data_IF_619444514649
#
_entry.id   IF_619444514649
#
_cell.length_a   1.000
_cell.length_b   1.000
_cell.length_c   1.000
_cell.angle_alpha   90.00
_cell.angle_beta   90.00
_cell.angle_gamma   90.00
#
_symmetry.space_group_name_H-M   'P 1'
#
loop_
_entity.id
_entity.type
_entity.pdbx_description
1 polymer ?
#
# COMPACT_ATOMS: atom_id res chain seq x y z
N UNK A 1 37.76 -2.27 30.35
CA UNK A 1 37.36 -1.92 28.65
C UNK A 1 36.21 -2.39 28.81
N UNK A 2 35.05 -1.34 28.14
CA UNK A 2 33.83 -1.64 28.68
C UNK A 2 33.05 -1.89 27.51
N UNK A 3 32.59 -3.74 27.97
CA UNK A 3 31.61 -4.25 27.04
C UNK A 3 30.91 -4.13 25.85
N UNK A 4 30.20 -2.36 25.99
CA UNK A 4 29.54 -1.78 25.29
C UNK A 4 30.38 -1.55 23.87
N UNK A 5 31.51 -1.34 23.82
CA UNK A 5 32.01 -1.28 22.45
C UNK A 5 32.44 -2.24 21.76
N UNK A 6 32.53 -3.98 22.21
CA UNK A 6 32.44 -5.13 21.88
C UNK A 6 31.00 -5.45 20.95
N UNK A 7 30.48 -4.86 21.62
CA UNK A 7 29.21 -5.30 20.64
C UNK A 7 28.80 -4.45 18.85
N UNK A 8 29.09 -3.15 19.31
CA UNK A 8 29.15 -2.72 18.22
C UNK A 8 30.20 -3.10 17.51
N UNK A 9 31.40 -3.41 17.56
CA UNK A 9 32.53 -3.89 16.77
C UNK A 9 32.06 -5.07 16.17
N UNK A 10 31.14 -5.85 16.92
CA UNK A 10 30.52 -7.40 15.91
C UNK A 10 29.82 -7.25 15.15
N UNK A 11 28.61 -5.87 14.72
CA UNK A 11 27.70 -5.65 13.84
C UNK A 11 27.65 -5.30 13.01
N UNK A 12 29.05 -4.50 13.13
CA UNK A 12 29.19 -3.87 11.91
C UNK A 12 30.88 -5.04 10.78
N UNK A 13 31.07 -5.22 11.28
CA UNK A 13 31.83 -6.62 10.55
C UNK A 13 30.81 -7.77 9.85
N UNK A 14 29.70 -8.07 10.44
CA UNK A 14 28.75 -8.68 9.96
C UNK A 14 27.61 -7.57 8.61
N UNK A 15 27.26 -6.53 8.76
CA UNK A 15 26.79 -5.82 7.92
C UNK A 15 27.80 -5.25 6.60
N UNK A 16 29.50 -4.99 7.09
CA UNK A 16 30.08 -4.80 5.73
C UNK A 16 30.38 -5.87 4.98
N UNK A 17 30.57 -7.19 5.31
CA UNK A 17 30.40 -7.71 4.81
C UNK A 17 29.60 -8.62 3.84
N UNK A 18 28.52 -8.03 4.01
CA UNK A 18 27.48 -8.49 3.00
C UNK A 18 27.26 -7.37 1.71
N UNK A 19 27.43 -6.19 2.00
CA UNK A 19 27.73 -5.09 1.08
C UNK A 19 29.08 -5.36 0.38
N UNK A 20 30.35 -5.76 0.83
CA UNK A 20 30.99 -5.92 -0.11
C UNK A 20 31.29 -7.08 -0.87
N UNK A 21 30.65 -7.91 -0.08
CA UNK A 21 30.20 -9.72 -1.22
C UNK A 21 29.42 -9.20 -2.20
N UNK A 22 28.35 -8.11 -1.94
CA UNK A 22 27.42 -8.22 -3.14
C UNK A 22 28.28 -7.49 -4.23
N UNK A 23 29.11 -5.87 -4.35
CA UNK A 23 30.17 -5.39 -4.90
C UNK A 23 30.98 -5.97 -5.92
N UNK A 24 31.75 -7.15 -4.78
CA UNK A 24 32.34 -7.88 -5.80
C UNK A 24 32.06 -8.91 -6.90
N UNK A 25 30.96 -9.92 -6.37
CA UNK A 25 29.48 -10.18 -7.19
C UNK A 25 29.04 -9.67 -8.45
N UNK A 26 28.74 -8.24 -8.25
CA UNK A 26 28.10 -7.03 -9.38
C UNK A 26 29.58 -7.10 -10.15
N UNK A 27 30.71 -6.64 -9.93
CA UNK A 27 32.11 -6.26 -10.58
C UNK A 27 32.33 -7.58 -11.58
N UNK A 28 32.09 -8.71 -11.56
CA UNK A 28 32.49 -9.69 -12.50
C UNK A 28 31.51 -9.89 -13.00
N UNK A 29 30.53 -9.96 -13.51
CA UNK A 29 29.74 -10.03 -14.33
C UNK A 29 29.57 -9.32 -15.67
N UNK A 30 30.48 -8.29 -15.78
CA UNK A 30 30.37 -6.97 -16.47
C UNK A 30 32.09 -7.48 -17.47
N UNK A 31 32.75 -8.77 -17.48
CA UNK A 31 33.88 -8.66 -18.24
C UNK A 31 33.73 -9.81 -19.08
N UNK A 32 32.90 -10.43 -19.14
CA UNK A 32 32.68 -11.68 -19.64
C UNK A 32 31.22 -12.10 -21.10
N UNK A 33 31.37 -10.90 -22.01
CA UNK A 33 30.27 -11.22 -22.71
C UNK A 33 30.66 -10.11 -24.38
N UNK A 34 31.70 -9.88 -24.42
CA UNK A 34 31.94 -9.54 -25.95
C UNK A 34 33.20 -10.39 -26.64
N UNK A 35 32.94 -11.19 -27.07
CA UNK A 35 33.20 -12.01 -28.44
C UNK A 35 32.21 -13.15 -28.89
N UNK A 36 31.75 -12.36 -29.85
CA UNK A 36 31.22 -13.35 -30.81
C UNK A 36 31.30 -13.06 -32.24
N UNK A 37 32.03 -13.36 -32.76
CA UNK A 37 33.02 -13.54 -34.52
C UNK A 37 31.36 -13.37 -34.93
N UNK A 38 31.29 -12.56 -36.28
CA UNK A 38 30.61 -12.03 -37.04
C UNK A 38 31.31 -12.52 -38.52
N UNK A 39 30.60 -13.10 -38.96
CA UNK A 39 31.34 -13.78 -40.31
C UNK A 39 30.52 -12.30 -41.70
N UNK A 40 31.97 -12.19 -42.17
CA UNK A 40 31.84 -11.06 -43.35
C UNK A 40 30.87 -10.89 -44.46
N UNK A 41 29.92 -10.76 -44.49
CA UNK A 41 29.39 -10.60 -46.00
C UNK A 41 29.50 -9.03 -46.41
N UNK A 42 29.48 -8.85 -47.63
CA UNK A 42 30.16 -7.86 -48.03
C UNK A 42 28.91 -7.14 -48.36
N UNK A 43 29.02 -5.56 -47.69
CA UNK A 43 28.39 -5.05 -48.34
C UNK A 43 28.83 -3.58 -49.08
N UNK A 44 28.00 -3.94 -50.86
CA UNK A 44 28.21 -2.52 -52.25
C UNK A 44 27.68 -1.64 -51.32
N UNK A 45 28.83 -0.56 -51.50
CA UNK A 45 28.17 1.11 -51.85
C UNK A 45 27.44 1.06 -52.58
N UNK A 46 25.78 1.35 -51.97
CA UNK A 46 25.31 2.70 -53.09
C UNK A 46 24.90 3.94 -52.03
N UNK A 47 24.94 4.87 -52.81
CA UNK A 47 24.94 5.92 -52.08
C UNK A 47 23.70 6.43 -52.74
N UNK A 48 22.79 7.25 -51.86
CA UNK A 48 21.13 8.08 -51.97
C UNK A 48 21.04 8.87 -50.45
N UNK A 49 20.98 9.92 -50.33
CA UNK A 49 20.14 10.69 -49.84
C UNK A 49 19.69 10.85 -48.23
N UNK A 50 19.73 12.28 -47.29
CA UNK A 50 19.14 12.01 -46.05
C UNK A 50 17.58 11.24 -45.94
N UNK A 51 17.37 10.21 -45.84
CA UNK A 51 15.60 9.75 -45.41
C UNK A 51 15.99 10.19 -44.01
N UNK A 52 14.78 11.17 -43.81
CA UNK A 52 14.70 11.56 -42.42
C UNK A 52 14.28 10.48 -41.58
N UNK A 53 14.51 10.55 -40.25
CA UNK A 53 14.47 9.38 -39.46
C UNK A 53 13.06 9.52 -38.60
N UNK A 54 12.15 9.16 -38.86
CA UNK A 54 10.66 8.84 -38.86
C UNK A 54 10.68 8.53 -37.38
N UNK A 55 10.76 9.39 -35.94
CA UNK A 55 10.89 8.61 -34.82
C UNK A 55 9.18 8.03 -34.66
N UNK A 56 8.76 6.78 -35.23
CA UNK A 56 7.79 6.08 -35.10
C UNK A 56 7.57 6.68 -33.42
N UNK A 57 6.60 6.94 -32.96
CA UNK A 57 6.31 6.93 -31.54
C UNK A 57 6.24 5.55 -31.34
N UNK A 58 6.81 5.00 -30.14
CA UNK A 58 6.44 3.74 -29.55
C UNK A 58 4.98 4.14 -28.78
N UNK A 59 3.82 3.79 -29.39
CA UNK A 59 3.30 3.67 -28.50
C UNK A 59 2.72 2.21 -28.60
N UNK A 60 3.78 1.27 -27.50
CA UNK A 60 3.30 0.07 -26.98
C UNK A 60 1.81 0.10 -26.98
N UNK A 61 1.14 -0.88 -27.18
CA UNK A 61 -0.24 -0.44 -26.89
C UNK A 61 -1.03 -1.04 -25.04
N UNK A 62 -1.00 0.12 -24.51
CA UNK A 62 -1.14 0.14 -23.02
C UNK A 62 -2.03 -0.92 -22.57
N UNK A 63 -2.79 -1.71 -23.85
CA UNK A 63 -3.47 -3.00 -23.52
C UNK A 63 -2.47 -4.05 -23.27
N UNK A 64 -1.00 -4.51 -24.13
CA UNK A 64 -0.10 -4.71 -24.37
C UNK A 64 0.37 -5.09 -23.21
N UNK A 65 0.95 -3.70 -22.50
CA UNK A 65 1.47 -3.29 -20.96
C UNK A 65 0.61 -3.95 -19.96
N UNK A 66 -0.35 -4.02 -19.83
CA UNK A 66 -1.60 -4.21 -18.83
C UNK A 66 -0.89 -5.75 -18.59
N UNK A 67 -1.25 -6.83 -19.80
CA UNK A 67 -1.17 -8.02 -20.05
C UNK A 67 0.19 -8.23 -19.55
N UNK A 68 1.01 -7.75 -19.85
CA UNK A 68 2.69 -8.11 -19.25
C UNK A 68 2.54 -8.19 -17.98
N UNK A 69 2.15 -7.06 -17.38
CA UNK A 69 2.61 -6.73 -16.10
C UNK A 69 1.42 -7.42 -15.31
N UNK A 70 0.23 -8.16 -15.67
CA UNK A 70 -0.87 -9.05 -14.91
C UNK A 70 -0.06 -10.52 -15.06
N UNK A 71 0.42 -10.64 -16.41
CA UNK A 71 1.06 -12.37 -16.25
C UNK A 71 2.49 -12.46 -15.28
N UNK A 72 3.41 -11.05 -15.30
CA UNK A 72 4.26 -10.94 -14.10
C UNK A 72 4.24 -11.03 -12.87
N UNK A 73 2.75 -10.36 -12.44
CA UNK A 73 2.21 -10.06 -11.55
C UNK A 73 2.30 -11.96 -10.85
N UNK A 74 1.12 -13.00 -11.92
CA UNK A 74 0.91 -13.71 -11.80
C UNK A 74 2.09 -14.87 -11.50
N UNK A 75 3.12 -14.62 -12.06
CA UNK A 75 4.16 -15.44 -12.30
C UNK A 75 5.11 -14.96 -10.62
N UNK A 76 4.97 -14.11 -9.92
CA UNK A 76 5.63 -13.65 -8.97
C UNK A 76 4.07 -14.70 -7.70
N UNK A 77 3.18 -14.18 -7.58
CA UNK A 77 2.11 -14.98 -7.24
C UNK A 77 2.11 -16.46 -6.99
N UNK A 78 2.85 -16.93 -8.53
CA UNK A 78 2.69 -18.38 -8.13
C UNK A 78 3.71 -18.86 -7.68
N UNK A 79 4.83 -18.29 -8.37
CA UNK A 79 6.31 -18.51 -7.38
C UNK A 79 6.23 -18.57 -5.53
N UNK A 80 5.47 -17.61 -5.21
CA UNK A 80 5.48 -17.54 -3.52
C UNK A 80 4.65 -18.63 -2.92
N UNK A 81 3.39 -18.78 -3.94
CA UNK A 81 2.40 -20.02 -3.89
C UNK A 81 2.92 -21.39 -3.52
N UNK A 82 4.25 -21.67 -4.43
CA UNK A 82 4.92 -22.69 -3.77
C UNK A 82 5.88 -22.53 -3.37
N UNK A 83 6.31 -21.53 -3.08
CA UNK A 83 7.79 -21.69 -1.69
C UNK A 83 6.51 -21.96 -0.37
N UNK A 84 5.31 -21.41 -0.31
CA UNK A 84 4.41 -20.92 0.72
C UNK A 84 4.32 -22.47 0.27
N UNK A 85 3.59 -23.34 -0.36
CA UNK A 85 3.30 -24.73 -0.22
C UNK A 85 4.26 -25.84 0.57
N UNK A 86 5.68 -25.69 -0.63
CA UNK A 86 6.85 -26.17 0.02
C UNK A 86 7.21 -26.10 1.81
N UNK A 87 6.86 -24.71 2.33
CA UNK A 87 7.13 -24.67 3.69
C UNK A 87 5.97 -25.42 4.31
N UNK A 88 4.39 -25.06 3.94
CA UNK A 88 3.69 -26.20 4.40
C UNK A 88 4.07 -27.40 4.36
N UNK A 89 4.22 -28.27 3.33
CA UNK A 89 4.64 -29.55 3.17
C UNK A 89 5.60 -29.53 4.59
N UNK A 90 6.55 -29.26 4.46
CA UNK A 90 8.26 -29.68 5.40
C UNK A 90 7.69 -29.34 7.29
N UNK A 91 6.65 -28.22 6.98
CA UNK A 91 5.70 -27.84 8.68
C UNK A 91 4.87 -29.58 8.92
N UNK A 92 4.27 -29.38 7.87
CA UNK A 92 3.59 -30.84 7.90
C UNK A 92 3.99 -31.72 8.14
N UNK A 93 5.41 -32.41 7.42
CA UNK A 93 5.81 -33.14 7.95
C UNK A 93 6.51 -33.54 8.98
N UNK A 94 7.16 -32.35 9.47
CA UNK A 94 7.58 -31.99 11.00
C UNK A 94 6.36 -32.52 12.08
N UNK A 95 5.38 -32.04 12.03
CA UNK A 95 4.60 -32.64 12.75
C UNK A 95 3.85 -33.43 12.73
N UNK A 96 3.61 -34.52 11.33
CA UNK A 96 3.58 -35.54 11.55
C UNK A 96 4.73 -36.63 12.08
N UNK A 97 6.18 -36.10 11.62
CA UNK A 97 7.34 -36.74 12.59
C UNK A 97 6.95 -36.69 14.12
N UNK A 98 6.53 -36.02 14.55
CA UNK A 98 6.38 -35.05 15.88
C UNK A 98 5.22 -36.48 16.65
N UNK A 99 4.32 -36.36 16.06
CA UNK A 99 3.08 -36.94 16.07
C UNK A 99 3.28 -38.46 16.28
N UNK A 100 4.00 -39.24 15.40
CA UNK A 100 4.36 -40.13 15.19
C UNK A 100 5.90 -40.96 16.31
N UNK A 101 6.42 -39.67 16.64
CA UNK A 101 7.27 -40.09 17.87
C UNK A 101 6.69 -40.52 18.81
N UNK A 102 5.50 -39.47 18.91
CA UNK A 102 4.53 -38.94 20.32
C UNK A 102 3.65 -40.60 20.51
N UNK A 103 3.22 -40.93 19.07
CA UNK A 103 2.72 -42.18 18.83
C UNK A 103 3.16 -43.64 19.32
N UNK A 104 4.95 -43.72 19.13
CA UNK A 104 5.69 -44.91 19.74
C UNK A 104 6.67 -44.69 20.62
N UNK A 105 6.49 -43.45 21.21
CA UNK A 105 6.75 -43.03 22.55
C UNK A 105 5.51 -43.70 23.83
N UNK A 106 5.03 -43.32 23.53
CA UNK A 106 2.98 -43.85 23.91
C UNK A 106 3.14 -45.30 24.15
N UNK A 107 3.27 -45.87 22.96
CA UNK A 107 3.17 -47.19 22.60
C UNK A 107 4.38 -47.88 23.61
N UNK A 108 5.70 -47.37 24.11
CA UNK A 108 6.52 -47.96 24.13
C UNK A 108 6.06 -48.02 25.85
N UNK A 109 5.97 -47.03 26.07
CA UNK A 109 5.00 -46.97 27.43
C UNK A 109 4.26 -46.85 28.06
N UNK A 110 3.42 -48.13 27.38
CA UNK A 110 1.89 -48.80 27.51
C UNK A 110 2.46 -50.04 27.54
N UNK A 111 3.90 -50.66 26.75
CA UNK A 111 4.29 -51.94 26.92
C UNK A 111 4.90 -52.49 27.73
N UNK A 112 5.84 -51.40 28.31
CA UNK A 112 7.02 -51.24 29.41
C UNK A 112 5.81 -51.65 31.13
N UNK A 113 4.72 -50.36 31.25
CA UNK A 113 3.80 -51.06 31.87
C UNK A 113 3.15 -52.43 31.89
N UNK A 114 2.67 -52.74 30.87
CA UNK A 114 1.98 -53.70 30.93
C UNK A 114 3.44 -55.20 30.72
N UNK A 115 4.22 -54.54 30.72
CA UNK A 115 5.51 -55.81 31.16
C UNK A 115 5.57 -55.31 32.49
N UNK A 116 5.33 -54.74 33.29
CA UNK A 116 5.95 -54.44 34.48
C UNK A 116 4.97 -55.37 35.37
N UNK A 117 3.39 -54.80 35.00
CA UNK A 117 2.01 -55.97 35.46
C UNK A 117 2.41 -56.99 35.24
N UNK A 118 2.76 -57.53 34.13
CA UNK A 118 2.69 -59.02 33.80
C UNK A 118 4.19 -59.86 34.93
N UNK A 119 4.97 -59.72 35.24
CA UNK A 119 5.88 -59.80 35.83
C UNK A 119 5.45 -59.76 37.46
N UNK A 120 4.84 -58.45 38.04
CA UNK A 120 4.17 -58.48 39.01
C UNK A 120 3.19 -59.67 39.53
N UNK A 121 2.48 -60.39 38.41
CA UNK A 121 1.29 -61.44 38.12
C UNK A 121 2.40 -62.96 38.22
N UNK A 122 3.93 -62.86 37.54
CA UNK A 122 4.42 -63.80 37.55
C UNK A 122 4.83 -64.38 39.29
N UNK A 123 4.97 -63.02 39.83
CA UNK A 123 5.68 -63.66 41.25
C UNK A 123 4.83 -64.13 42.09
N UNK A 124 3.66 -64.38 41.80
CA UNK A 124 2.87 -64.88 43.31
C UNK A 124 2.86 -66.40 42.84
N UNK A 125 3.72 -67.15 43.48
CA UNK A 125 3.34 -68.66 43.19
C UNK A 125 4.30 -69.51 45.06
N UNK A 126 3.59 -69.47 45.98
CA UNK A 126 4.84 -69.98 47.43
C UNK A 126 3.45 -71.09 47.67
N UNK A 127 3.95 -72.63 47.68
CA UNK A 127 3.44 -73.76 48.42
C UNK A 127 2.61 -73.66 49.68
N UNK A 128 1.70 -74.17 49.75
CA UNK A 128 1.39 -74.84 51.43
C UNK A 128 1.56 -76.12 51.36
N UNK A 129 2.76 -76.66 52.31
CA UNK A 129 1.45 -77.68 53.34
C UNK A 129 2.84 -78.25 54.75
N UNK A 130 1.83 -78.63 55.71
CA UNK A 130 1.67 -79.43 56.54
C UNK A 130 2.48 -79.12 58.24
N UNK A 131 1.83 -78.88 59.27
CA UNK A 131 1.08 -80.36 59.56
C UNK A 131 1.70 -80.45 60.83
N UNK A 132 1.09 -80.15 62.09
CA UNK A 132 0.72 -80.55 63.46
C UNK A 132 2.42 -80.21 64.61
N UNK A 133 2.69 -78.76 64.55
CA UNK A 133 3.35 -78.33 65.67
C UNK A 133 2.43 -77.00 65.65
N UNK A 134 1.03 -76.84 65.36
CA UNK A 134 0.66 -75.96 64.30
C UNK A 134 -0.30 -75.23 65.28
N UNK A 135 -1.28 -76.08 65.65
CA UNK A 135 -2.55 -75.05 66.57
C UNK A 135 -1.86 -73.47 67.29
N UNK A 136 -0.88 -73.86 68.24
CA UNK A 136 -0.50 -72.62 68.43
C UNK A 136 0.73 -71.58 67.65
N UNK A 137 1.28 -72.01 67.11
CA UNK A 137 2.40 -71.47 66.16
C UNK A 137 1.51 -71.01 65.04
N UNK A 138 0.37 -71.44 64.28
CA UNK A 138 -0.77 -70.67 63.40
C UNK A 138 -1.58 -70.20 64.34
N UNK A 139 -1.67 -70.29 65.67
CA UNK A 139 -2.31 -68.79 66.05
C UNK A 139 -1.81 -68.14 66.83
N UNK A 140 -0.58 -67.89 67.14
CA UNK A 140 0.58 -66.66 66.91
C UNK A 140 1.02 -66.06 65.78
N UNK A 141 1.42 -67.06 64.78
CA UNK A 141 1.07 -66.25 63.15
C UNK A 141 -0.06 -66.03 62.40
N UNK A 142 -1.32 -66.65 62.60
CA UNK A 142 -2.64 -65.79 62.57
C UNK A 142 -2.53 -64.63 62.72
N UNK A 143 -2.43 -64.22 64.23
CA UNK A 143 -2.64 -63.05 65.30
C UNK A 143 -1.32 -62.17 64.62
N UNK A 144 -0.01 -62.68 64.49
CA UNK A 144 1.35 -61.52 63.99
C UNK A 144 0.85 -60.97 62.14
N UNK A 145 0.29 -62.50 61.55
CA UNK A 145 -0.43 -62.02 60.25
C UNK A 145 -1.68 -61.18 60.49
N UNK A 146 -2.70 -61.23 61.21
CA UNK A 146 -3.48 -59.94 61.12
C UNK A 146 -3.20 -58.78 61.62
N UNK A 147 -2.37 -58.62 62.71
CA UNK A 147 -1.57 -57.33 63.22
C UNK A 147 -0.70 -56.96 61.60
N UNK A 148 -0.41 -57.90 61.39
CA UNK A 148 0.56 -57.09 60.15
C UNK A 148 -0.53 -57.33 59.12
N UNK A 149 -1.29 -57.62 58.91
CA UNK A 149 -2.44 -57.17 57.73
C UNK A 149 -3.28 -55.90 57.98
N UNK A 150 -3.51 -55.85 58.82
CA UNK A 150 -3.84 -54.76 59.67
C UNK A 150 -3.29 -53.51 59.89
N UNK A 151 -2.05 -53.57 60.28
CA UNK A 151 -0.60 -52.27 59.52
C UNK A 151 -0.79 -52.67 58.09
N UNK A 152 -0.53 -53.46 57.36
CA UNK A 152 -0.19 -53.42 55.76
C UNK A 152 -2.04 -52.38 55.44
N UNK A 153 -2.97 -53.07 56.19
CA UNK A 153 -4.15 -52.27 54.99
C UNK A 153 -3.99 -50.45 56.00
N UNK A 154 -3.45 -50.05 56.95
CA UNK A 154 -3.28 -49.21 57.60
C UNK A 154 -2.03 -47.98 56.78
N UNK A 155 -1.41 -48.51 56.84
CA UNK A 155 -0.07 -47.70 55.49
C UNK A 155 -0.22 -48.07 54.22
N UNK A 156 -1.28 -48.58 53.42
CA UNK A 156 -2.05 -48.82 52.23
C UNK A 156 -2.99 -47.86 52.01
N UNK A 157 -3.82 -48.00 52.80
CA UNK A 157 -4.75 -46.51 52.86
C UNK A 157 -4.10 -45.05 53.20
N UNK A 158 -3.24 -44.82 53.99
CA UNK A 158 -2.38 -43.73 54.24
C UNK A 158 -1.54 -43.54 53.21
N UNK A 159 -1.18 -44.60 52.09
CA UNK A 159 -0.25 -44.42 50.90
C UNK A 159 -1.05 -44.27 49.92
N UNK A 160 -2.66 -44.19 50.12
CA UNK A 160 -3.51 -44.43 49.15
C UNK A 160 -4.00 -42.89 48.89
N UNK A 161 -4.21 -42.48 50.23
CA UNK A 161 -4.69 -40.91 51.02
C UNK A 161 -3.59 -40.14 50.25
N UNK A 162 -2.72 -40.13 50.90
CA UNK A 162 -1.37 -39.34 50.14
C UNK A 162 -1.16 -39.53 48.79
N UNK A 163 -1.85 -40.00 47.59
CA UNK A 163 -1.54 -40.53 46.04
C UNK A 163 -2.55 -39.83 45.84
N UNK A 164 -3.70 -39.94 46.66
CA UNK A 164 -4.96 -39.06 46.07
C UNK A 164 -4.99 -37.28 46.36
N UNK A 165 -4.53 -37.24 47.52
CA UNK A 165 -4.09 -35.61 47.85
C UNK A 165 -2.94 -35.21 47.07
N UNK A 166 -1.82 -35.52 46.57
CA UNK A 166 -1.20 -35.55 45.36
C UNK A 166 -1.36 -35.12 44.00
N UNK A 167 -2.44 -36.22 43.57
CA UNK A 167 -2.93 -36.12 42.27
C UNK A 167 -4.02 -34.89 42.78
N UNK A 168 -5.35 -34.42 43.46
CA UNK A 168 -5.63 -33.40 43.92
C UNK A 168 -4.96 -32.13 43.37
N UNK A 169 -3.35 -31.87 43.78
CA UNK A 169 -2.91 -31.05 44.48
C UNK A 169 -2.06 -30.83 43.04
N UNK A 170 -1.98 -31.71 41.91
CA UNK A 170 -1.59 -31.74 40.77
C UNK A 170 -2.34 -31.46 39.44
N UNK A 171 -3.54 -31.63 39.87
CA UNK A 171 -4.68 -31.68 38.63
C UNK A 171 -5.31 -29.64 38.87
N UNK A 172 -5.21 -29.59 40.67
CA UNK A 172 -5.22 -27.78 40.82
C UNK A 172 -4.19 -27.19 39.91
N UNK A 173 -3.27 -27.48 40.17
CA UNK A 173 -2.29 -26.88 39.75
C UNK A 173 -2.10 -26.42 38.03
N UNK A 174 -2.36 -27.91 37.69
CA UNK A 174 -2.58 -27.57 36.31
C UNK A 174 -3.75 -26.98 35.36
N UNK A 175 -4.81 -27.11 36.21
CA UNK A 175 -5.89 -26.24 35.83
C UNK A 175 -5.59 -24.92 35.99
N UNK A 176 -4.79 -24.68 36.95
CA UNK A 176 -4.77 -22.94 37.26
C UNK A 176 -3.96 -23.23 36.55
N UNK A 177 -2.94 -23.33 35.79
CA UNK A 177 -1.56 -22.91 34.79
C UNK A 177 -2.57 -22.77 33.82
N UNK A 178 -3.73 -23.63 33.19
CA UNK A 178 -4.26 -23.37 31.96
C UNK A 178 -5.36 -22.41 32.24
N UNK A 179 -5.35 -21.97 32.99
CA UNK A 179 -6.48 -21.01 33.17
C UNK A 179 -6.00 -19.48 32.89
N UNK A 180 -4.62 -19.33 33.78
CA UNK A 180 -3.34 -18.21 33.19
C UNK A 180 -3.53 -18.09 31.84
N UNK A 181 -2.61 -19.24 31.33
CA UNK A 181 -2.44 -19.32 29.99
C UNK A 181 -3.76 -18.94 29.36
N UNK A 182 -4.70 -19.44 29.40
CA UNK A 182 -5.74 -19.18 28.21
C UNK A 182 -6.72 -17.64 28.79
N UNK A 183 -6.04 -16.98 30.09
CA UNK A 183 -6.35 -15.58 30.09
C UNK A 183 -5.09 -14.63 29.40
N UNK A 184 -3.85 -15.15 29.49
CA UNK A 184 -3.02 -14.56 29.13
C UNK A 184 -2.60 -14.47 27.33
N UNK A 185 -3.21 -15.17 26.51
CA UNK A 185 -3.87 -15.36 25.21
C UNK A 185 -4.33 -14.16 24.45
N UNK A 186 -5.55 -14.79 25.65
CA UNK A 186 -6.88 -13.70 25.12
C UNK A 186 -6.81 -12.29 25.29
N UNK A 187 -6.00 -11.76 26.74
CA UNK A 187 -5.43 -10.81 26.37
C UNK A 187 -4.56 -10.39 25.61
N UNK A 188 -3.36 -10.93 25.05
CA UNK A 188 -2.62 -11.15 23.88
C UNK A 188 -3.55 -10.91 23.01
N UNK A 189 -4.08 -11.25 22.52
CA UNK A 189 -5.01 -11.45 21.16
C UNK A 189 -6.17 -10.12 20.94
N UNK A 190 -6.66 -9.61 22.41
CA UNK A 190 -7.48 -8.34 22.50
C UNK A 190 -6.49 -7.41 21.81
N UNK A 191 -5.05 -7.43 22.80
CA UNK A 191 -4.23 -6.43 22.00
C UNK A 191 -3.52 -6.60 20.80
N UNK A 192 -3.17 -7.32 20.17
CA UNK A 192 -3.65 -7.10 18.51
C UNK A 192 -3.99 -6.86 17.80
N UNK A 193 -5.65 -7.25 18.16
CA UNK A 193 -6.79 -6.38 17.48
C UNK A 193 -7.06 -5.28 17.16
N UNK A 194 -6.90 -4.83 18.87
CA UNK A 194 -7.00 -3.39 18.88
C UNK A 194 -5.65 -2.27 18.46
N UNK A 195 -4.43 -3.02 18.23
CA UNK A 195 -3.30 -2.32 17.47
C UNK A 195 -3.38 -2.52 15.87
N UNK A 196 -3.97 -3.45 15.52
CA UNK A 196 -4.44 -3.51 14.47
C UNK A 196 -5.23 -2.23 13.67
N UNK A 197 -6.59 -2.05 14.60
CA UNK A 197 -7.27 -1.50 14.11
C UNK A 197 -6.89 -0.19 14.11
N UNK A 198 -6.10 0.13 15.26
CA UNK A 198 -5.60 1.55 15.11
C UNK A 198 -4.38 1.32 14.23
N UNK A 199 -3.93 1.07 13.70
CA UNK A 199 -3.02 1.08 12.32
C UNK A 199 -3.88 1.63 11.40
N UNK A 200 -4.77 0.97 11.15
CA UNK A 200 -5.91 0.50 10.02
C UNK A 200 -6.66 2.20 10.09
N UNK A 201 -6.92 2.06 10.99
CA UNK A 201 -7.80 3.52 11.40
C UNK A 201 -6.58 4.85 10.61
N UNK A 202 -5.60 4.87 11.25
CA UNK A 202 -4.30 6.05 10.77
C UNK A 202 -4.51 5.87 10.00
N UNK A 203 -4.11 4.27 8.81
CA UNK A 203 -4.09 4.37 7.43
C UNK A 203 -4.99 5.34 6.55
N UNK A 204 -5.92 5.20 7.02
CA UNK A 204 -6.96 5.01 6.22
C UNK A 204 -7.42 6.56 6.45
N UNK A 205 -7.35 7.26 7.50
CA UNK A 205 -7.09 8.50 8.14
C UNK A 205 -6.04 9.22 7.13
N UNK A 206 -4.58 8.68 7.03
CA UNK A 206 -3.98 9.68 6.05
C UNK A 206 -4.13 9.13 4.39
N UNK A 207 -4.34 7.81 4.37
CA UNK A 207 -5.17 7.92 2.60
C UNK A 207 -5.94 9.21 2.22
N UNK A 208 -7.29 9.13 3.52
CA UNK A 208 -8.35 10.16 2.88
C UNK A 208 -7.89 11.60 2.93
N UNK A 209 -6.76 11.84 3.82
CA UNK A 209 -6.54 13.56 3.92
C UNK A 209 -5.56 13.54 2.56
N UNK A 210 -4.33 12.85 2.20
CA UNK A 210 -3.70 13.36 0.75
C UNK A 210 -4.75 12.73 -0.12
N UNK A 211 -5.44 12.12 -0.34
CA UNK A 211 -6.71 12.51 -1.22
C UNK A 211 -7.38 13.86 -1.62
N UNK A 212 -7.92 14.34 -0.56
CA UNK A 212 -8.44 15.67 -0.56
C UNK A 212 -7.32 16.37 -0.56
N UNK A 213 -5.72 16.46 0.06
CA UNK A 213 -5.05 17.49 -0.20
C UNK A 213 -4.55 17.66 -2.16
N UNK A 214 -4.43 16.27 -2.88
CA UNK A 214 -4.52 16.28 -4.19
C UNK A 214 -5.85 16.72 -4.77
N UNK A 215 -6.77 16.80 -4.52
CA UNK A 215 -7.98 17.06 -5.04
C UNK A 215 -7.85 18.52 -4.98
N UNK A 216 -7.96 19.30 -4.12
CA UNK A 216 -7.47 20.49 -3.36
C UNK A 216 -6.72 21.71 -4.27
N UNK A 217 -5.22 20.75 -4.60
CA UNK A 217 -4.49 21.03 -5.11
C UNK A 217 -4.43 21.22 -6.82
N UNK A 218 -5.40 20.32 -7.56
CA UNK A 218 -5.68 19.68 -8.68
C UNK A 218 -7.04 20.81 -9.39
N UNK A 219 -8.02 21.40 -8.29
CA UNK A 219 -8.94 22.53 -8.06
C UNK A 219 -8.47 23.10 -8.57
N UNK A 220 -7.28 24.08 -7.53
CA UNK A 220 -6.77 25.43 -7.59
C UNK A 220 -5.71 25.06 -8.87
N UNK A 221 -5.17 24.76 -9.32
CA UNK A 221 -4.99 24.45 -10.55
C UNK A 221 -5.27 24.70 -11.87
N UNK A 222 -6.84 23.86 -11.57
CA UNK A 222 -7.65 24.19 -12.46
C UNK A 222 -8.54 25.65 -12.43
N UNK A 223 -8.75 25.98 -11.51
CA UNK A 223 -8.86 27.50 -11.39
C UNK A 223 -8.09 28.48 -11.55
N UNK A 224 -6.34 28.22 -11.79
CA UNK A 224 -5.44 29.18 -11.97
C UNK A 224 -5.56 28.58 -13.30
N UNK A 225 -5.29 27.91 -13.92
CA UNK A 225 -5.33 27.74 -15.54
C UNK A 225 -6.58 28.32 -16.43
N UNK A 226 -8.19 28.23 -15.53
CA UNK A 226 -9.08 28.82 -15.96
C UNK A 226 -9.21 30.05 -15.77
N UNK A 227 -8.56 31.16 -14.67
CA UNK A 227 -8.08 32.25 -14.61
C UNK A 227 -6.75 32.71 -15.57
N UNK A 228 -6.21 32.09 -15.66
CA UNK A 228 -4.98 32.50 -16.89
C UNK A 228 -5.59 32.28 -18.45
N UNK A 229 -6.46 31.72 -18.45
CA UNK A 229 -6.68 31.48 -19.84
C UNK A 229 -7.90 33.11 -19.85
N UNK A 230 -8.77 32.91 -19.00
CA UNK A 230 -9.64 34.31 -19.05
C UNK A 230 -9.02 35.72 -18.95
N UNK A 231 -8.26 35.65 -18.27
CA UNK A 231 -7.19 36.65 -18.58
C UNK A 231 -6.33 37.04 -19.66
N UNK A 232 -5.79 35.79 -20.63
CA UNK A 232 -5.11 35.69 -21.69
C UNK A 232 -6.16 36.01 -22.87
N UNK A 233 -7.36 35.34 -22.80
CA UNK A 233 -8.45 35.72 -24.15
C UNK A 233 -9.23 37.04 -23.61
N UNK A 234 -9.62 37.62 -22.44
CA UNK A 234 -9.97 39.22 -22.17
C UNK A 234 -9.91 39.95 -21.63
N UNK A 235 -7.94 39.88 -21.27
CA UNK A 235 -7.00 40.93 -20.68
C UNK A 235 -7.10 42.19 -21.25
N UNK A 236 -6.52 41.65 -22.96
CA UNK A 236 -5.73 42.60 -23.42
C UNK A 236 -6.75 43.57 -24.57
N UNK A 237 -8.14 42.39 -24.66
CA UNK A 237 -8.89 43.16 -25.88
C UNK A 237 -9.49 44.28 -25.23
N UNK A 238 -10.22 45.10 -26.16
CA UNK A 238 -10.16 46.38 -26.03
C UNK A 238 -11.76 46.48 -26.68
N UNK A 239 -12.80 46.35 -27.04
CA UNK A 239 -13.84 46.73 -27.67
C UNK A 239 -14.03 47.83 -27.93
N UNK A 240 -14.02 48.63 -28.75
CA UNK A 240 -15.06 49.42 -29.20
C UNK A 240 -16.14 49.76 -30.41
N UNK A 241 -16.99 50.82 -30.70
CA UNK A 241 -18.32 50.74 -31.69
C UNK A 241 -17.62 51.76 -32.85
N UNK A 242 -17.39 51.41 -33.96
CA UNK A 242 -17.39 51.94 -34.48
C UNK A 242 -19.13 52.53 -34.99
N UNK A 243 -18.94 53.76 -35.14
CA UNK A 243 -20.40 54.46 -35.87
C UNK A 243 -20.47 54.88 -36.88
N UNK A 244 -19.39 55.60 -37.61
CA UNK A 244 -18.72 56.08 -38.96
C UNK A 244 -17.97 56.30 -39.34
N UNK A 245 -17.55 56.43 -40.67
CA UNK A 245 -16.03 56.75 -41.62
C UNK A 245 -16.44 57.87 -42.31
N UNK A 246 -16.05 58.53 -41.84
CA UNK A 246 -16.13 60.28 -42.33
C UNK A 246 -15.37 60.64 -43.68
N UNK A 247 -15.81 60.90 -44.50
CA UNK A 247 -14.63 61.80 -45.95
C UNK A 247 -13.51 62.23 -45.78
N UNK A 248 -14.23 63.82 -44.83
CA UNK A 248 -13.46 65.07 -44.48
C UNK A 248 -13.25 65.25 -43.12
N UNK A 249 -12.32 65.71 -42.58
CA UNK A 249 -11.95 65.96 -40.94
C UNK A 249 -13.35 66.88 -39.93
N UNK A 250 -13.93 68.03 -41.24
CA UNK A 250 -15.06 68.83 -40.71
C UNK A 250 -16.29 67.85 -40.55
N UNK A 251 -16.62 66.83 -41.43
CA UNK A 251 -17.37 66.05 -40.99
C UNK A 251 -17.70 64.89 -39.87
N UNK A 252 -16.40 64.95 -39.68
CA UNK A 252 -16.00 64.12 -38.66
C UNK A 252 -16.11 64.70 -37.40
N UNK A 253 -15.48 65.69 -37.34
CA UNK A 253 -15.60 66.35 -35.60
C UNK A 253 -16.94 66.74 -35.57
N UNK A 254 -18.17 67.28 -36.43
CA UNK A 254 -19.32 67.13 -36.55
C UNK A 254 -19.90 66.14 -35.93
N UNK A 255 -19.88 65.07 -36.10
CA UNK A 255 -20.32 63.69 -35.79
C UNK A 255 -19.63 63.33 -34.47
N UNK A 256 -18.38 63.83 -34.36
CA UNK A 256 -18.02 63.34 -32.92
C UNK A 256 -18.52 64.05 -31.76
N UNK A 257 -18.87 65.89 -32.52
CA UNK A 257 -19.47 66.73 -31.27
C UNK A 257 -20.97 65.76 -30.94
N UNK A 258 -21.28 65.68 -32.02
CA UNK A 258 -22.75 65.43 -31.50
C UNK A 258 -22.83 64.12 -30.90
N UNK A 259 -22.11 63.30 -30.75
CA UNK A 259 -22.03 62.01 -30.00
C UNK A 259 -21.50 62.32 -28.84
N UNK A 260 -20.95 63.14 -28.82
CA UNK A 260 -20.08 63.65 -27.45
C UNK A 260 -20.79 64.76 -26.43
N UNK A 261 -21.72 65.45 -27.37
CA UNK A 261 -23.26 66.30 -26.62
C UNK A 261 -23.98 65.25 -26.39
N UNK A 262 -24.16 63.94 -26.42
CA UNK A 262 -24.97 62.86 -25.82
C UNK A 262 -24.19 62.35 -24.68
N UNK A 263 -22.90 62.57 -24.43
CA UNK A 263 -22.21 62.27 -23.08
C UNK A 263 -21.21 61.10 -23.73
N UNK A 264 -21.27 60.23 -24.67
CA UNK A 264 -20.31 59.74 -25.25
C UNK A 264 -19.06 60.06 -25.52
N UNK A 265 -18.03 58.69 -25.09
CA UNK A 265 -16.67 58.77 -25.06
C UNK A 265 -16.37 58.53 -26.68
N UNK A 266 -15.72 59.42 -27.47
CA UNK A 266 -15.57 59.47 -28.86
C UNK A 266 -14.12 59.89 -28.99
N UNK A 267 -13.84 58.67 -29.39
CA UNK A 267 -11.99 58.51 -30.28
C UNK A 267 -12.09 58.70 -31.81
N UNK A 268 -11.43 59.06 -32.50
CA UNK A 268 -10.90 59.72 -33.86
C UNK A 268 -9.76 58.89 -34.34
N UNK A 269 -9.80 57.79 -35.08
CA UNK A 269 -8.34 57.26 -36.07
C UNK A 269 -8.47 57.80 -37.58
N UNK A 270 -7.51 58.46 -37.77
CA UNK A 270 -7.44 58.18 -39.03
C UNK A 270 -7.35 57.13 -40.21
N UNK A 271 -7.72 57.18 -40.91
CA UNK A 271 -7.68 55.67 -41.85
C UNK A 271 -7.10 56.02 -43.52
N UNK A 272 -6.76 55.31 -44.45
CA UNK A 272 -6.36 55.63 -45.96
C UNK A 272 -7.49 55.80 -46.44
N UNK A 273 -9.19 55.97 -45.85
CA UNK A 273 -10.39 55.93 -46.64
C UNK A 273 -11.01 57.13 -45.59
N UNK A 274 -10.80 58.08 -45.11
CA UNK A 274 -11.09 58.55 -44.16
C UNK A 274 -10.82 58.79 -42.65
N UNK A 275 -11.61 59.47 -41.96
CA UNK A 275 -11.61 59.80 -40.53
C UNK A 275 -12.27 58.77 -40.08
N UNK A 276 -12.11 57.50 -39.06
CA UNK A 276 -13.05 56.70 -38.56
C UNK A 276 -13.51 57.22 -37.23
N UNK A 277 -14.60 57.17 -37.00
CA UNK A 277 -14.98 57.61 -35.76
C UNK A 277 -15.82 56.54 -34.63
N UNK A 278 -14.99 56.10 -33.79
CA UNK A 278 -15.16 55.06 -32.36
C UNK A 278 -15.74 55.63 -31.28
N UNK A 279 -16.26 54.93 -30.64
CA UNK A 279 -17.43 55.22 -29.75
C UNK A 279 -16.94 54.63 -28.07
N UNK A 280 -16.12 54.36 -27.55
CA UNK A 280 -15.65 54.12 -25.68
C UNK A 280 -14.44 52.65 -26.43
N UNK A 281 -14.04 52.96 -25.27
CA UNK A 281 -13.22 51.53 -24.61
C UNK A 281 -14.26 51.18 -24.12
N UNK A 282 -14.56 49.78 -24.05
CA UNK A 282 -15.19 48.83 -23.51
C UNK A 282 -14.55 47.60 -23.45
N UNK A 283 -14.78 46.89 -21.96
CA UNK A 283 -13.94 45.93 -21.38
C UNK A 283 -14.31 44.41 -22.18
N UNK A 284 -15.75 44.32 -22.50
CA UNK A 284 -15.91 43.27 -23.19
C UNK A 284 -16.68 43.24 -24.65
N UNK A 285 -17.08 42.67 -24.90
CA UNK A 285 -17.66 42.64 -26.44
C UNK A 285 -19.84 43.12 -26.18
N UNK A 286 -20.03 42.16 -25.38
CA UNK A 286 -21.25 42.48 -24.99
C UNK A 286 -21.42 44.36 -24.35
N UNK A 287 -20.85 44.57 -24.01
CA UNK A 287 -20.68 46.16 -23.06
C UNK A 287 -20.49 46.90 -24.64
N UNK A 288 -20.05 46.59 -25.57
CA UNK A 288 -19.64 47.34 -26.27
C UNK A 288 -20.97 47.19 -27.46
N UNK A 289 -21.69 46.20 -28.12
CA UNK A 289 -22.86 45.70 -28.53
C UNK A 289 -24.31 46.22 -27.84
N UNK A 290 -24.32 46.60 -25.93
CA UNK A 290 -25.16 47.36 -26.06
C UNK A 290 -25.28 48.87 -26.00
N UNK A 291 -23.53 49.47 -26.21
CA UNK A 291 -23.76 50.71 -26.69
C UNK A 291 -23.93 50.79 -27.93
N UNK A 292 -23.19 49.94 -29.17
CA UNK A 292 -24.37 49.76 -30.45
C UNK A 292 -25.56 49.95 -29.97
N UNK A 293 -26.52 49.21 -29.63
CA UNK A 293 -28.00 49.19 -29.46
C UNK A 293 -28.42 50.59 -28.91
N UNK A 294 -27.66 51.10 -28.12
CA UNK A 294 -28.43 52.70 -27.99
C UNK A 294 -27.94 53.61 -28.67
N UNK A 295 -26.79 53.54 -29.63
CA UNK A 295 -26.48 54.12 -30.56
C UNK A 295 -27.26 54.24 -31.60
N UNK A 296 -27.74 52.99 -32.08
CA UNK A 296 -28.99 52.57 -33.52
C UNK A 296 -29.95 52.80 -32.74
N UNK A 297 -30.54 52.91 -31.87
CA UNK A 297 -32.26 53.04 -31.33
C UNK A 297 -32.13 54.68 -31.09
N UNK A 298 -31.23 55.30 -31.25
CA UNK A 298 -31.30 57.26 -30.68
C UNK A 298 -31.40 57.88 -32.51
N UNK A 299 -32.42 57.92 -32.25
CA UNK A 299 -33.00 58.59 -34.04
C UNK A 299 -32.47 59.88 -34.14
N UNK A 300 -32.02 60.61 -33.10
CA UNK A 300 -31.39 62.04 -33.24
C UNK A 300 -29.90 61.96 -33.83
N UNK A 301 -29.51 60.71 -33.79
CA UNK A 301 -28.15 60.83 -34.25
C UNK A 301 -27.70 59.92 -35.68
N UNK A 302 -29.25 59.26 -35.82
CA UNK A 302 -29.24 58.48 -37.45
C UNK A 302 -27.87 58.08 -38.01
N UNK A 303 -27.30 57.19 -37.00
CA UNK A 303 -25.93 56.73 -37.05
C UNK A 303 -26.72 55.10 -36.77
N UNK A 304 -27.34 54.10 -38.09
CA UNK A 304 -27.36 52.88 -38.21
C UNK A 304 -26.72 51.95 -38.75
N UNK A 305 -25.39 52.25 -38.91
CA UNK A 305 -23.91 51.49 -39.64
C UNK A 305 -23.58 51.37 -38.33
N UNK A 306 -23.69 51.68 -37.17
CA UNK A 306 -22.50 51.38 -36.15
C UNK A 306 -22.27 49.87 -35.91
N UNK A 307 -21.11 49.00 -35.86
CA UNK A 307 -20.68 47.73 -35.44
C UNK A 307 -19.58 48.02 -34.33
N UNK A 308 -19.50 46.86 -33.57
CA UNK A 308 -18.57 46.48 -32.28
C UNK A 308 -16.99 46.13 -33.40
N UNK A 309 -15.90 46.52 -32.98
CA UNK A 309 -14.52 46.05 -33.64
C UNK A 309 -13.64 46.33 -31.95
N UNK A 310 -12.92 44.79 -32.72
CA UNK A 310 -11.73 44.99 -31.41
C UNK A 310 -10.69 45.76 -31.96
N UNK A 311 -10.43 46.65 -31.22
CA UNK A 311 -9.52 47.91 -31.17
C UNK A 311 -8.28 47.88 -30.39
N UNK A 312 -7.10 47.72 -30.95
CA UNK A 312 -5.83 47.94 -30.50
C UNK A 312 -5.64 49.11 -30.37
N UNK A 313 -4.80 49.66 -29.25
CA UNK A 313 -4.04 51.27 -29.48
C UNK A 313 -3.45 51.57 -30.40
N UNK A 314 -2.77 52.18 -31.20
CA UNK A 314 -1.59 52.44 -32.36
C UNK A 314 -0.45 52.29 -31.37
N UNK A 315 -0.58 53.24 -29.88
CA UNK A 315 0.67 52.31 -29.33
C UNK A 315 1.09 51.41 -29.02
N UNK A 316 0.13 50.01 -28.90
CA UNK A 316 0.32 48.89 -29.09
C UNK A 316 0.30 48.19 -30.27
N UNK A 317 0.27 48.04 -31.31
CA UNK A 317 0.29 48.25 -32.59
C UNK A 317 2.30 47.24 -33.05
N UNK A 318 3.33 47.22 -32.32
CA UNK A 318 4.02 46.77 -32.91
C UNK A 318 4.53 45.44 -32.72
#
# INVERSE_FOLDING_TARGET
MNNKQRWMGGVVLLGGGVLLAALLLKGKEEIHQNNVEQPVEAVQQKKNEPEAVQLQPLTVDVETEKRLLEEQRRAREKAVAEQEARAAEYLRMQQEAEAEAARRAAEEYAAMNARRNAVQQSSDNIPPELVEDEAEKQKRLAEEKRIAEQKRLAEQKEQQAKASEEQKRKAEAEKRAAEKKAAEQKAAEEKRKAEEAKKKAEADKKAAEEKKRKAAEEAKKKAEAEKARDLLENGDRQWMVQVALAANEANADALAAKLRAKGYKVTKSPTSKGIRIMVGPSKDRDSADALRKKINSDASLNMKSAWVIDWVPLDKRQ
#
